data_IF_903233196527
#
_entry.id   IF_903233196527
#
_cell.length_a   1.000
_cell.length_b   1.000
_cell.length_c   1.000
_cell.angle_alpha   90.00
_cell.angle_beta   90.00
_cell.angle_gamma   90.00
#
_symmetry.space_group_name_H-M   'P 1'
#
loop_
_entity.id
_entity.type
_entity.pdbx_description
1 polymer ?
#
# COMPACT_ATOMS: atom_id res chain seq x y z
N UNK A 1 2.69 -15.49 -8.31
CA UNK A 1 4.14 -15.63 -8.21
C UNK A 1 5.42 -14.84 -8.95
N UNK A 2 4.92 -14.05 -10.10
CA UNK A 2 5.58 -13.59 -10.91
C UNK A 2 6.49 -12.38 -10.09
N UNK A 3 5.75 -11.61 -9.54
CA UNK A 3 6.89 -10.17 -8.61
C UNK A 3 7.60 -10.90 -7.66
N UNK A 4 7.72 -12.30 -6.70
CA UNK A 4 8.54 -13.03 -6.21
C UNK A 4 9.70 -13.35 -6.96
N UNK A 5 9.40 -13.72 -8.30
CA UNK A 5 10.91 -14.55 -9.46
C UNK A 5 11.48 -13.09 -10.00
N UNK A 6 10.75 -12.14 -10.14
CA UNK A 6 11.50 -10.83 -11.00
C UNK A 6 11.64 -9.91 -10.24
N UNK A 7 11.59 -9.90 -9.04
CA UNK A 7 12.71 -9.22 -8.00
C UNK A 7 13.49 -10.07 -7.44
N UNK A 8 13.70 -11.54 -7.10
CA UNK A 8 14.57 -11.94 -6.42
C UNK A 8 15.40 -12.64 -7.80
N UNK A 9 15.16 -12.55 -9.16
CA UNK A 9 15.70 -13.40 -10.17
C UNK A 9 16.10 -14.83 -9.79
N UNK A 10 14.61 -15.70 -9.10
CA UNK A 10 14.60 -16.68 -9.21
C UNK A 10 14.51 -17.70 -10.40
N UNK A 11 14.92 -18.70 -11.03
CA UNK A 11 14.83 -19.51 -12.00
C UNK A 11 13.14 -20.48 -11.75
N UNK A 12 12.93 -21.07 -12.74
CA UNK A 12 11.79 -21.63 -13.00
C UNK A 12 11.43 -22.98 -11.63
N UNK A 13 12.52 -23.64 -11.61
CA UNK A 13 12.69 -24.42 -10.99
C UNK A 13 12.56 -24.34 -9.33
N UNK A 14 13.00 -23.11 -9.09
CA UNK A 14 12.91 -22.70 -7.74
C UNK A 14 11.52 -22.49 -7.45
N UNK A 15 11.03 -21.49 -8.29
CA UNK A 15 9.69 -20.85 -8.18
C UNK A 15 8.86 -21.79 -8.16
N UNK A 16 9.03 -23.14 -8.74
CA UNK A 16 7.64 -23.80 -8.56
C UNK A 16 7.87 -25.01 -7.27
N UNK A 17 9.23 -24.64 -6.50
CA UNK A 17 9.03 -25.16 -5.22
C UNK A 17 8.47 -24.15 -4.00
N UNK A 18 7.99 -23.25 -4.24
CA UNK A 18 7.33 -21.48 -3.29
C UNK A 18 5.96 -22.16 -3.68
N UNK A 19 5.34 -22.14 -2.50
CA UNK A 19 3.44 -21.86 -2.65
C UNK A 19 3.14 -20.64 -1.65
N UNK A 20 2.50 -19.62 -2.66
CA UNK A 20 2.00 -18.14 -1.46
C UNK A 20 0.72 -18.92 -0.32
N UNK A 21 0.30 -18.51 0.75
CA UNK A 21 0.00 -18.84 1.67
C UNK A 21 -0.72 -17.53 2.11
N UNK A 22 -2.20 -17.23 1.85
CA UNK A 22 -3.10 -15.91 2.33
C UNK A 22 -3.21 -16.58 3.93
N UNK A 23 -2.67 -15.89 4.97
CA UNK A 23 -2.73 -15.72 6.44
C UNK A 23 -3.91 -15.57 7.14
N UNK A 24 -4.41 -14.21 6.62
CA UNK A 24 -5.55 -13.36 6.85
C UNK A 24 -5.86 -12.33 6.05
N UNK A 25 -7.41 -11.95 6.00
CA UNK A 25 -8.35 -11.17 4.90
C UNK A 25 -8.81 -10.23 6.06
N UNK A 26 -8.95 -9.13 5.47
CA UNK A 26 -10.21 -8.29 6.22
C UNK A 26 -10.48 -7.15 5.29
N UNK A 27 -12.11 -6.29 5.88
CA UNK A 27 -11.97 -5.42 5.00
C UNK A 27 -12.44 -4.36 5.70
N UNK A 28 -12.01 -3.33 4.96
CA UNK A 28 -12.22 -2.00 5.51
C UNK A 28 -13.09 -1.06 5.07
N UNK A 29 -13.79 -0.64 5.56
CA UNK A 29 -15.28 0.50 5.43
C UNK A 29 -15.01 1.91 6.23
N UNK A 30 -14.56 2.94 5.66
CA UNK A 30 -14.18 4.02 5.79
C UNK A 30 -15.11 5.48 5.53
N UNK A 31 -15.57 5.82 6.02
CA UNK A 31 -16.14 7.45 6.40
C UNK A 31 -15.59 8.34 7.24
N UNK A 32 -16.40 9.22 7.27
CA UNK A 32 -16.24 10.06 8.66
C UNK A 32 -14.68 10.58 9.03
N UNK A 33 -14.20 10.25 8.06
CA UNK A 33 -12.29 10.63 8.32
C UNK A 33 -11.85 9.54 9.11
N UNK A 34 -12.40 8.36 8.86
CA UNK A 34 -11.63 7.04 9.38
C UNK A 34 -10.26 6.98 8.43
N UNK A 35 -9.10 6.88 8.92
CA UNK A 35 -7.83 6.85 8.69
C UNK A 35 -7.19 5.61 9.15
N UNK A 36 -6.21 5.17 8.56
CA UNK A 36 -5.06 4.12 9.21
C UNK A 36 -4.05 4.70 9.14
N UNK A 37 -3.45 4.72 10.66
CA UNK A 37 -2.29 5.42 11.12
C UNK A 37 -0.82 4.74 10.66
N UNK A 38 0.61 5.24 10.32
CA UNK A 38 1.39 4.38 9.70
C UNK A 38 2.10 3.04 10.54
N UNK A 39 2.33 1.78 9.90
CA UNK A 39 2.12 1.02 10.79
C UNK A 39 2.89 -0.42 9.58
N UNK A 40 3.18 -1.33 10.10
CA UNK A 40 3.84 -2.03 9.54
C UNK A 40 3.34 -3.64 9.91
N UNK A 41 3.58 -4.76 8.81
CA UNK A 41 2.53 -6.03 9.32
C UNK A 41 3.73 -7.05 9.69
N UNK A 42 3.66 -7.43 10.46
CA UNK A 42 4.28 -8.47 11.05
C UNK A 42 4.32 -9.70 10.86
N UNK A 43 5.01 -10.95 10.88
CA UNK A 43 4.86 -12.36 10.68
C UNK A 43 4.64 -12.53 9.46
N UNK A 44 4.87 -11.68 8.23
CA UNK A 44 4.21 -11.87 7.03
C UNK A 44 5.68 -11.30 6.27
N UNK A 45 5.30 -12.09 4.64
CA UNK A 45 5.97 -11.21 3.93
C UNK A 45 5.38 -10.21 2.99
N UNK A 46 4.14 -10.35 2.69
CA UNK A 46 3.44 -9.50 1.54
C UNK A 46 2.60 -9.09 2.54
N UNK A 47 1.83 -7.48 2.52
CA UNK A 47 0.86 -6.96 2.41
C UNK A 47 0.33 -7.03 1.20
N UNK A 48 -1.53 -6.75 1.02
CA UNK A 48 -1.78 -6.45 -0.29
C UNK A 48 -3.29 -5.88 0.45
N UNK A 49 -3.45 -4.81 -0.81
CA UNK A 49 -4.74 -3.96 -0.51
C UNK A 49 -5.71 -4.18 -1.79
N UNK A 50 -6.71 -4.96 -2.06
CA UNK A 50 -7.80 -4.74 -3.27
C UNK A 50 -8.71 -3.42 -3.17
N UNK A 51 -8.87 -2.95 -3.68
CA UNK A 51 -9.90 -1.67 -3.81
C UNK A 51 -11.08 -2.13 -4.34
N UNK A 52 -11.98 -2.48 -3.50
CA UNK A 52 -13.42 -2.94 -4.18
C UNK A 52 -14.27 -1.77 -4.55
N UNK A 53 -14.48 -0.60 -3.70
CA UNK A 53 -15.34 0.44 -4.36
C UNK A 53 -14.19 2.16 -3.15
N UNK A 54 -13.82 2.80 -4.08
CA UNK A 54 -13.14 3.73 -3.80
C UNK A 54 -13.58 4.87 -3.22
N UNK A 55 -14.91 4.92 -3.60
CA UNK A 55 -15.79 6.50 -3.35
C UNK A 55 -15.35 7.64 -4.33
N UNK A 56 -14.76 8.50 -3.35
CA UNK A 56 -14.07 9.95 -3.70
C UNK A 56 -13.20 9.63 -3.12
N UNK A 57 -12.24 8.99 -3.68
CA UNK A 57 -11.00 8.68 -3.16
C UNK A 57 -9.74 9.44 -4.04
N UNK A 58 -8.90 10.51 -3.70
CA UNK A 58 -7.89 10.86 -4.72
C UNK A 58 -7.75 12.47 -4.11
N UNK A 59 -7.21 13.20 -4.78
CA UNK A 59 -6.97 14.75 -4.83
C UNK A 59 -8.05 15.31 -4.52
N UNK A 60 -8.23 15.85 -3.88
CA UNK A 60 -9.34 17.04 -2.99
C UNK A 60 -8.66 18.56 -2.67
N UNK A 61 -9.08 19.81 -3.17
CA UNK A 61 -8.48 21.06 -2.62
C UNK A 61 -10.00 21.02 -1.88
N UNK A 62 -9.15 21.72 -0.60
CA UNK A 62 -10.38 22.49 0.58
C UNK A 62 -10.54 23.51 0.49
N UNK A 63 -11.30 23.90 1.34
CA UNK A 63 -12.15 25.49 1.71
C UNK A 63 -10.84 26.20 1.75
N UNK A 64 -9.69 26.02 2.06
CA UNK A 64 -8.59 27.32 2.02
C UNK A 64 -8.00 27.40 0.73
N UNK A 65 -8.33 26.62 -0.55
CA UNK A 65 -7.23 26.21 -1.46
C UNK A 65 -6.23 25.05 -1.23
N UNK A 66 -6.19 24.55 -0.26
CA UNK A 66 -4.92 23.35 0.22
C UNK A 66 -5.24 22.45 -0.81
N UNK A 67 -4.37 21.65 -1.46
CA UNK A 67 -4.42 20.20 -2.33
C UNK A 67 -4.47 18.93 -1.25
N UNK A 68 -5.23 18.02 -0.67
CA UNK A 68 -5.04 16.94 -0.11
C UNK A 68 -5.76 15.65 -0.31
N UNK A 69 -4.71 14.59 -0.02
CA UNK A 69 -4.61 13.37 0.05
C UNK A 69 -6.21 12.89 0.79
N UNK A 70 -7.23 12.07 0.06
CA UNK A 70 -8.52 11.56 0.77
C UNK A 70 -8.33 10.46 0.21
N UNK A 71 -8.51 9.13 1.34
CA UNK A 71 -8.54 8.39 1.53
C UNK A 71 -7.37 7.00 0.60
N UNK A 72 -6.44 7.78 0.16
CA UNK A 72 -5.01 7.53 -0.16
C UNK A 72 -4.32 6.21 0.49
N UNK A 73 -4.10 5.88 -0.06
CA UNK A 73 -2.66 4.52 0.67
C UNK A 73 -1.56 5.47 0.62
N UNK A 74 -0.87 5.85 1.56
CA UNK A 74 0.77 5.97 1.41
C UNK A 74 1.72 5.28 1.79
N UNK A 75 2.55 5.07 1.24
CA UNK A 75 3.71 4.58 1.47
C UNK A 75 5.21 5.40 1.69
N UNK A 76 6.08 5.08 2.66
CA UNK A 76 7.10 5.72 3.19
C UNK A 76 7.98 4.92 2.66
N UNK A 77 9.24 6.09 1.93
CA UNK A 77 10.51 6.09 1.66
C UNK A 77 11.30 5.06 3.22
N UNK A 78 11.23 3.76 3.10
CA UNK A 78 12.42 3.13 4.04
C UNK A 78 14.06 3.85 4.48
N UNK A 79 14.25 4.82 3.23
CA UNK A 79 15.82 5.06 3.86
C UNK A 79 15.05 6.66 3.72
N UNK A 80 15.28 7.41 4.57
CA UNK A 80 15.57 8.78 4.67
C UNK A 80 16.29 9.77 4.65
N UNK A 81 16.11 11.20 3.75
CA UNK A 81 17.80 11.35 3.42
C UNK A 81 17.21 12.87 4.14
N UNK A 82 18.20 13.03 4.81
CA UNK A 82 18.03 14.58 5.13
C UNK A 82 18.93 15.17 4.48
N UNK A 83 18.44 16.19 3.37
CA UNK A 83 19.46 16.59 2.33
C UNK A 83 19.15 18.22 2.32
N UNK A 84 19.56 19.08 2.67
CA UNK A 84 19.79 20.76 2.39
C UNK A 84 20.07 20.95 0.81
N UNK A 85 20.41 20.29 0.11
CA UNK A 85 20.86 20.04 -1.22
C UNK A 85 19.49 20.38 -2.16
N UNK A 86 19.61 21.08 -3.02
CA UNK A 86 17.95 21.49 -4.33
C UNK A 86 18.47 20.40 -5.12
N UNK A 87 20.09 19.91 -5.50
CA UNK A 87 19.86 18.79 -6.18
C UNK A 87 19.61 17.67 -6.24
N UNK A 88 19.64 17.53 -4.78
CA UNK A 88 18.84 16.21 -4.10
C UNK A 88 17.15 16.09 -4.22
N UNK A 89 16.06 17.35 -4.39
CA UNK A 89 15.11 17.47 -3.98
C UNK A 89 14.16 16.51 -5.19
N UNK A 90 15.03 16.08 -6.25
CA UNK A 90 13.86 15.10 -6.67
C UNK A 90 13.87 13.83 -6.40
N UNK A 91 15.01 13.15 -5.55
CA UNK A 91 15.49 12.07 -4.62
C UNK A 91 14.63 12.20 -3.50
N UNK A 92 13.96 13.32 -2.79
CA UNK A 92 13.69 13.11 -1.22
C UNK A 92 12.42 13.05 -1.38
N UNK A 93 11.28 11.79 -2.08
CA UNK A 93 10.10 11.24 -1.98
C UNK A 93 10.17 10.68 -0.53
N UNK A 94 10.03 11.29 0.55
CA UNK A 94 9.17 10.54 2.22
C UNK A 94 8.28 9.25 1.77
N UNK A 95 7.01 9.73 0.69
CA UNK A 95 6.68 9.14 0.75
C UNK A 95 5.74 9.13 -0.79
N UNK A 96 5.48 8.16 -1.51
CA UNK A 96 4.18 8.21 -2.11
C UNK A 96 2.65 7.82 -1.85
N UNK A 97 1.71 8.73 -2.68
CA UNK A 97 0.60 8.11 -2.57
C UNK A 97 -0.07 6.97 -3.37
N UNK A 98 -0.58 6.13 -3.34
CA UNK A 98 -1.42 5.11 -4.31
C UNK A 98 -2.42 5.63 -4.28
N UNK A 99 -2.89 6.62 -5.97
CA UNK A 99 -3.93 6.66 -6.74
C UNK A 99 -5.04 5.58 -6.50
N UNK A 100 -6.44 5.17 -5.67
CA UNK A 100 -6.81 4.39 -5.52
C UNK A 100 -8.16 4.41 -7.10
N UNK A 101 -7.89 2.65 -7.65
CA UNK A 101 -9.28 2.46 -8.62
C UNK A 101 -9.51 1.80 -8.36
N UNK A 102 -10.89 1.22 -8.33
CA UNK A 102 -11.54 -0.05 -8.47
C UNK A 102 -11.00 -0.93 -8.95
N UNK A 103 -10.83 -2.09 -8.49
CA UNK A 103 -10.58 -3.33 -9.04
C UNK A 103 -9.29 -3.60 -8.85
N UNK A 104 -8.62 -2.42 -8.68
CA UNK A 104 -6.72 -2.66 -8.62
C UNK A 104 -6.82 -3.59 -7.38
N UNK A 105 -5.63 -4.09 -7.36
CA UNK A 105 -4.71 -4.83 -6.46
C UNK A 105 -2.95 -4.12 -6.34
N UNK A 106 -2.95 -3.81 -4.95
CA UNK A 106 -1.46 -3.86 -4.99
C UNK A 106 -1.08 -4.30 -3.74
N UNK A 107 -0.09 -4.74 -4.27
CA UNK A 107 0.76 -5.77 -3.20
C UNK A 107 2.10 -5.42 -3.42
N UNK A 108 2.61 -5.39 -1.88
CA UNK A 108 3.59 -4.25 -1.25
C UNK A 108 4.65 -5.39 -0.12
N UNK A 109 5.89 -5.71 0.02
CA UNK A 109 6.07 -5.93 1.08
C UNK A 109 6.12 -5.54 2.51
N UNK A 110 5.68 -6.57 3.23
CA UNK A 110 5.05 -6.47 4.42
C UNK A 110 5.97 -5.19 5.66
N UNK A 111 7.08 -5.23 5.23
CA UNK A 111 7.69 -4.57 6.04
C UNK A 111 7.95 -3.25 5.97
N UNK A 112 7.49 -2.96 4.53
CA UNK A 112 7.18 -1.29 4.21
C UNK A 112 6.34 -0.86 4.95
N UNK A 113 6.62 0.63 5.54
CA UNK A 113 5.82 1.08 6.58
C UNK A 113 4.93 2.32 5.43
N UNK A 114 3.35 2.22 5.79
CA UNK A 114 2.49 2.79 5.46
C UNK A 114 1.73 2.86 5.85
N UNK A 115 0.33 3.75 5.64
CA UNK A 115 -1.05 4.43 6.05
C UNK A 115 -1.56 4.45 5.33
N UNK A 116 -3.31 4.76 5.60
CA UNK A 116 -4.38 5.15 4.88
C UNK A 116 -4.49 6.50 5.35
N UNK A 117 -4.22 7.92 4.27
CA UNK A 117 -5.43 8.99 4.51
C UNK A 117 -6.40 8.92 5.25
N UNK A 118 -6.70 10.48 5.82
CA UNK A 118 -8.45 10.61 6.55
C UNK A 118 -9.01 10.55 4.69
N UNK A 119 -10.35 10.00 5.08
CA UNK A 119 -11.44 9.77 3.81
C UNK A 119 -12.65 10.40 4.38
N UNK A 120 -13.36 11.01 3.67
CA UNK A 120 -14.29 11.71 3.84
C UNK A 120 -14.91 11.97 2.42
N UNK A 121 -16.54 11.09 2.59
CA UNK A 121 -17.30 10.86 0.85
C UNK A 121 -18.72 11.17 1.37
N UNK A 122 -19.38 11.19 0.15
CA UNK A 122 -21.18 10.78 0.05
C UNK A 122 -21.02 9.22 0.29
N UNK A 123 -20.57 8.74 -0.45
CA UNK A 123 -20.59 6.84 0.08
C UNK A 123 -19.03 6.38 0.68
N UNK A 124 -19.00 5.44 1.07
CA UNK A 124 -17.71 4.65 1.71
C UNK A 124 -16.92 4.25 1.04
N UNK A 125 -15.58 4.76 1.47
CA UNK A 125 -14.29 3.47 1.16
C UNK A 125 -14.37 2.45 1.51
N UNK A 126 -14.25 1.32 0.60
CA UNK A 126 -13.78 -0.16 0.84
C UNK A 126 -12.92 -0.67 0.17
N UNK A 127 -12.19 -1.52 0.83
CA UNK A 127 -11.20 -2.30 0.39
C UNK A 127 -10.94 -3.91 1.32
N UNK A 128 -10.28 -4.28 0.65
CA UNK A 128 -10.09 -5.64 1.01
C UNK A 128 -8.63 -6.11 1.28
N UNK A 129 -8.03 -5.52 2.63
CA UNK A 129 -6.53 -5.95 2.98
C UNK A 129 -6.17 -7.79 3.07
N UNK A 130 -5.51 -7.83 3.09
CA UNK A 130 -4.71 -9.59 3.27
C UNK A 130 -3.27 -9.28 3.61
N UNK A 131 -2.61 -10.39 4.39
CA UNK A 131 -1.64 -11.02 4.64
C UNK A 131 -0.71 -12.21 3.67
N UNK A 132 0.14 -12.28 3.38
CA UNK A 132 0.09 -13.73 2.79
C UNK A 132 2.13 -13.97 3.14
N UNK A 133 2.16 -14.86 2.99
CA UNK A 133 3.82 -15.84 3.17
C UNK A 133 4.28 -16.29 1.78
N UNK A 134 4.84 -16.91 1.75
CA UNK A 134 5.53 -17.67 1.01
C UNK A 134 6.02 -18.92 1.51
N UNK A 135 5.61 -19.94 1.64
CA UNK A 135 6.21 -21.07 1.85
C UNK A 135 6.73 -21.95 0.75
N UNK A 136 8.31 -22.58 1.42
CA UNK A 136 8.66 -24.01 0.33
C UNK A 136 7.87 -25.01 0.48
N UNK A 137 7.70 -25.77 -0.58
CA UNK A 137 6.71 -27.06 -0.45
C UNK A 137 7.62 -28.12 -0.01
N UNK A 138 7.02 -28.79 0.94
CA UNK A 138 7.66 -30.02 2.20
C UNK A 138 8.10 -31.11 1.00
#
# INVERSE_FOLDING_TARGET
>A
MTVVKNVNSYDDNYMSQLVPDLRESWAHITNNNGYHDAHKHLNTSWGGIYYVDTGECGEVVDEDGILRMNGTNRFYSPIQYFTLDASMTYLSHDAVDISPENGVLVIFPAYLLHSATPYIGKTDRVVISFNSITNQKT
#
